data_IF_981947418635
#
_entry.id   IF_981947418635
#
_cell.length_a   1.000
_cell.length_b   1.000
_cell.length_c   1.000
_cell.angle_alpha   90.00
_cell.angle_beta   90.00
_cell.angle_gamma   90.00
#
_symmetry.space_group_name_H-M   'P 1'
#
loop_
_entity.id
_entity.type
_entity.pdbx_description
1 polymer ?
#
# COMPACT_ATOMS: atom_id res chain seq x y z
N UNK A 1 -0.76 22.99 11.19
CA UNK A 1 -2.10 22.19 11.07
C UNK A 1 -2.16 22.09 9.10
N UNK A 2 -2.76 22.68 8.86
CA UNK A 2 -3.22 22.58 7.04
C UNK A 2 -1.52 22.34 6.45
N UNK A 3 -1.00 23.56 6.53
CA UNK A 3 0.55 23.36 6.19
C UNK A 3 1.64 22.44 6.17
N UNK A 4 1.28 22.01 7.09
CA UNK A 4 1.66 20.50 7.77
C UNK A 4 1.44 19.38 7.22
N UNK A 5 -0.22 19.14 7.49
CA UNK A 5 -0.79 18.24 6.72
C UNK A 5 -0.70 18.03 4.66
N UNK A 6 -0.35 19.44 4.25
CA UNK A 6 0.17 19.56 2.92
C UNK A 6 1.26 19.00 2.99
N UNK A 7 2.26 19.41 3.96
CA UNK A 7 3.67 18.90 3.38
C UNK A 7 3.50 17.34 3.72
N UNK A 8 2.70 16.38 4.72
CA UNK A 8 2.71 15.23 5.24
C UNK A 8 2.13 14.70 3.81
N UNK A 9 1.32 15.14 3.53
CA UNK A 9 0.80 14.47 2.08
C UNK A 9 1.24 14.11 1.34
N UNK A 10 1.96 15.70 0.66
CA UNK A 10 3.33 15.40 -0.32
C UNK A 10 4.54 14.85 -0.62
N UNK A 11 4.90 14.26 0.84
CA UNK A 11 5.81 13.38 1.11
C UNK A 11 5.62 11.99 0.85
N UNK A 12 4.49 11.62 1.90
CA UNK A 12 4.01 10.63 1.40
C UNK A 12 3.21 9.99 0.30
N UNK A 13 2.78 10.91 -0.59
CA UNK A 13 2.63 10.52 -1.73
C UNK A 13 3.38 10.50 -2.52
N UNK A 14 4.32 11.31 -2.75
CA UNK A 14 5.67 11.06 -3.45
C UNK A 14 6.29 9.69 -3.25
N UNK A 15 6.72 9.14 -1.96
CA UNK A 15 7.05 7.49 -1.56
C UNK A 15 6.27 6.98 -2.20
N UNK A 16 4.64 6.89 -2.30
CA UNK A 16 3.71 6.18 -2.58
C UNK A 16 3.55 5.69 -4.07
N UNK A 17 3.87 6.89 -4.80
CA UNK A 17 4.09 6.80 -6.45
C UNK A 17 5.32 6.07 -6.46
N UNK A 18 6.17 6.25 -6.46
CA UNK A 18 7.33 5.71 -6.56
C UNK A 18 7.56 4.26 -6.12
N UNK A 19 6.76 3.84 -4.96
CA UNK A 19 6.52 2.31 -4.63
C UNK A 19 5.61 1.14 -5.95
N UNK A 20 4.55 2.18 -5.98
CA UNK A 20 3.50 2.16 -7.31
C UNK A 20 4.25 1.84 -8.23
N UNK A 21 5.00 2.52 -9.02
CA UNK A 21 6.04 2.69 -9.96
C UNK A 21 6.75 1.66 -10.37
N UNK A 22 7.58 1.55 -9.60
CA UNK A 22 8.65 0.15 -9.49
C UNK A 22 7.93 -1.15 -9.16
N UNK A 23 6.62 -1.08 -8.59
CA UNK A 23 6.00 -2.34 -8.46
C UNK A 23 4.94 -3.14 -9.72
N UNK A 24 4.52 -1.98 -10.26
CA UNK A 24 3.90 -2.13 -11.88
C UNK A 24 4.80 -2.83 -12.68
N UNK A 25 6.15 -1.77 -12.60
CA UNK A 25 6.86 -1.85 -13.46
C UNK A 25 7.69 -3.49 -13.97
N UNK A 26 7.98 -3.72 -12.71
CA UNK A 26 8.58 -5.49 -12.26
C UNK A 26 7.47 -6.63 -12.60
N UNK A 27 6.34 -5.96 -12.57
CA UNK A 27 5.43 -7.64 -12.44
C UNK A 27 5.56 -8.38 -13.47
N UNK A 28 6.28 -8.02 -14.57
CA UNK A 28 6.82 -9.07 -15.53
C UNK A 28 7.48 -10.43 -15.34
N UNK A 29 8.42 -9.54 -14.28
CA UNK A 29 9.44 -10.18 -14.30
C UNK A 29 9.26 -10.61 -12.63
N UNK A 30 8.31 -10.62 -11.97
CA UNK A 30 8.12 -10.65 -9.91
C UNK A 30 7.54 -12.45 -10.19
N UNK A 31 7.61 -13.47 -9.45
CA UNK A 31 7.26 -14.48 -8.99
C UNK A 31 5.86 -13.95 -8.52
N UNK A 32 4.77 -14.70 -9.03
CA UNK A 32 3.22 -14.66 -8.25
C UNK A 32 3.31 -14.61 -7.02
N UNK A 33 3.99 -16.02 -6.50
CA UNK A 33 3.83 -16.26 -5.09
C UNK A 33 5.30 -15.95 -4.71
N UNK A 34 5.19 -16.07 -3.42
CA UNK A 34 6.57 -16.08 -2.42
C UNK A 34 6.73 -17.26 -2.20
N UNK A 35 8.28 -17.78 -1.72
CA UNK A 35 8.38 -18.83 -1.21
C UNK A 35 8.85 -18.82 0.17
N UNK A 36 8.36 -17.68 0.66
CA UNK A 36 8.18 -17.34 2.27
C UNK A 36 8.04 -18.40 3.05
N UNK A 37 8.66 -19.06 3.99
CA UNK A 37 7.64 -19.76 4.86
C UNK A 37 6.54 -19.02 5.81
N UNK A 38 5.63 -19.66 6.54
CA UNK A 38 4.95 -18.50 8.07
C UNK A 38 5.91 -18.23 8.59
N UNK A 39 6.34 -19.00 9.27
CA UNK A 39 7.41 -18.65 10.06
C UNK A 39 8.63 -17.82 9.95
N UNK A 40 9.17 -18.04 9.18
CA UNK A 40 9.96 -16.52 8.09
C UNK A 40 9.42 -15.22 8.37
N UNK A 41 8.05 -15.03 8.02
CA UNK A 41 7.36 -13.83 8.34
C UNK A 41 7.33 -13.43 9.63
N UNK A 42 6.29 -14.35 10.46
CA UNK A 42 6.17 -14.45 11.73
C UNK A 42 7.54 -13.78 12.13
N UNK A 43 8.67 -14.28 11.83
CA UNK A 43 9.68 -13.63 12.57
C UNK A 43 10.45 -12.53 12.38
N UNK A 44 9.84 -12.03 10.89
CA UNK A 44 10.13 -10.81 10.77
C UNK A 44 9.18 -9.49 11.40
N UNK A 45 8.46 -9.84 12.12
CA UNK A 45 7.77 -8.78 12.66
C UNK A 45 7.32 -9.47 14.03
N UNK A 46 8.13 -10.28 14.28
CA UNK A 46 8.96 -10.55 16.19
C UNK A 46 9.13 -9.83 17.15
N UNK A 47 8.55 -8.63 17.01
CA UNK A 47 8.70 -7.40 18.23
C UNK A 47 8.20 -6.66 18.89
N UNK A 48 7.91 -6.43 20.13
CA UNK A 48 7.42 -5.38 20.82
C UNK A 48 6.27 -4.56 19.94
N UNK A 49 5.05 -3.98 19.83
CA UNK A 49 4.77 -2.68 19.52
C UNK A 49 5.22 -1.58 20.12
N UNK A 50 5.35 -0.61 19.17
CA UNK A 50 6.21 0.71 19.83
C UNK A 50 5.47 1.55 20.98
N UNK A 51 5.89 2.28 22.04
CA UNK A 51 5.00 2.47 23.00
C UNK A 51 5.09 4.00 22.24
N UNK A 52 5.83 4.49 21.53
CA UNK A 52 6.22 6.24 20.45
C UNK A 52 6.03 5.29 19.52
N UNK A 53 5.20 6.86 18.90
CA UNK A 53 5.41 6.91 17.62
C UNK A 53 6.19 7.46 16.85
N UNK A 54 6.18 6.26 15.52
CA UNK A 54 7.49 6.38 14.32
C UNK A 54 7.35 7.25 13.09
N UNK A 55 8.33 7.57 12.90
CA UNK A 55 8.53 8.17 11.72
C UNK A 55 7.28 7.66 9.95
N UNK A 56 6.51 8.05 9.54
CA UNK A 56 5.62 7.37 8.64
C UNK A 56 6.72 6.83 7.80
N UNK A 57 7.75 7.73 7.01
CA UNK A 57 8.43 7.20 6.06
C UNK A 57 9.52 6.05 6.53
N UNK A 58 10.22 5.58 7.89
CA UNK A 58 10.14 4.27 8.02
C UNK A 58 8.94 2.99 8.02
N UNK A 59 7.98 3.48 8.41
CA UNK A 59 6.60 2.55 7.84
C UNK A 59 6.72 1.89 6.10
N UNK A 60 6.44 3.56 5.74
CA UNK A 60 6.89 3.12 4.07
C UNK A 60 7.75 2.12 3.57
N UNK A 61 9.27 2.60 3.57
CA UNK A 61 10.04 1.80 4.07
C UNK A 61 10.05 0.41 4.13
N UNK A 62 10.11 0.27 5.60
CA UNK A 62 9.33 -1.75 5.77
C UNK A 62 8.68 -2.09 4.82
N UNK A 63 7.20 -1.52 4.42
CA UNK A 63 6.81 -1.86 3.29
C UNK A 63 7.08 -2.15 2.48
N UNK A 64 8.09 -1.54 1.32
CA UNK A 64 8.51 -1.74 0.70
C UNK A 64 9.53 -2.78 0.72
N UNK A 65 10.20 -3.21 1.91
CA UNK A 65 11.39 -3.89 1.71
C UNK A 65 11.24 -5.09 2.41
N UNK A 66 9.62 -5.48 3.19
CA UNK A 66 8.90 -6.23 4.19
C UNK A 66 8.33 -7.15 3.89
N UNK A 67 7.42 -5.78 3.48
CA UNK A 67 6.20 -6.45 2.78
C UNK A 67 5.94 -7.11 1.40
N UNK A 68 6.51 -5.97 0.10
CA UNK A 68 6.02 -5.86 -0.78
C UNK A 68 6.47 -7.26 -1.45
N UNK A 69 8.08 -7.97 -1.47
CA UNK A 69 8.61 -9.22 -1.65
C UNK A 69 7.91 -10.44 -1.30
N UNK A 70 7.02 -10.03 -0.25
CA UNK A 70 6.20 -11.51 0.32
C UNK A 70 4.68 -11.56 -0.14
N UNK A 71 4.30 -10.43 -0.93
CA UNK A 71 2.69 -10.55 -1.27
C UNK A 71 2.51 -11.38 -2.53
N UNK A 72 1.19 -11.86 -2.96
CA UNK A 72 1.18 -12.27 -4.05
C UNK A 72 1.17 -11.43 -5.12
N UNK A 73 1.93 -11.90 -6.02
CA UNK A 73 1.61 -10.36 -7.32
C UNK A 73 0.44 -10.64 -8.06
N UNK A 74 -0.56 -10.89 -7.95
CA UNK A 74 -1.98 -10.87 -8.57
C UNK A 74 -2.26 -10.12 -9.76
N UNK A 75 -1.94 -8.90 -9.97
CA UNK A 75 -1.33 -8.02 -11.03
C UNK A 75 -0.73 -8.14 -12.67
N UNK A 76 0.31 -9.48 -11.98
CA UNK A 76 1.25 -9.83 -12.89
C UNK A 76 0.51 -10.83 -14.09
N UNK A 77 0.92 -10.58 -15.41
CA UNK A 77 0.17 -11.57 -16.82
C UNK A 77 0.62 -12.94 -16.26
N UNK A 78 1.09 -13.23 -15.55
CA UNK A 78 1.78 -14.85 -15.36
C UNK A 78 0.58 -15.57 -13.80
N UNK A 79 -0.23 -14.59 -13.36
CA UNK A 79 -1.14 -15.03 -12.89
C UNK A 79 -2.25 -15.66 -13.15
N UNK A 80 -2.99 -16.87 -12.88
CA UNK A 80 -4.02 -17.45 -13.61
C UNK A 80 -5.29 -18.19 -12.43
N UNK A 81 -4.62 -17.48 -11.27
CA UNK A 81 -5.72 -18.39 -10.01
C UNK A 81 -6.87 -17.75 -10.28
N UNK A 82 -7.84 -18.03 -9.24
CA UNK A 82 -8.87 -17.62 -8.79
C UNK A 82 -9.95 -16.36 -9.89
N UNK A 83 -10.27 -14.95 -9.13
CA UNK A 83 -10.87 -14.34 -10.10
C UNK A 83 -10.92 -12.95 -9.45
N UNK A 84 -9.53 -12.56 -9.35
CA UNK A 84 -9.31 -11.39 -9.08
C UNK A 84 -8.66 -10.61 -10.32
N UNK A 85 -8.87 -9.48 -10.95
CA UNK A 85 -8.48 -8.89 -11.95
C UNK A 85 -7.72 -8.03 -11.61
N UNK A 86 -6.34 -7.50 -12.52
CA UNK A 86 -5.68 -6.38 -12.24
C UNK A 86 -6.32 -5.39 -11.53
N UNK A 87 -6.39 -3.79 -10.53
CA UNK A 87 -6.98 -2.88 -10.68
C UNK A 87 -6.43 -2.29 -11.67
N UNK A 88 -7.11 -1.05 -12.21
CA UNK A 88 -7.09 -0.13 -13.26
C UNK A 88 -6.79 0.81 -12.08
N UNK A 89 -5.42 1.47 -12.95
CA UNK A 89 -4.68 2.45 -12.37
C UNK A 89 -5.73 3.97 -11.63
N UNK A 90 -6.59 4.20 -12.50
CA UNK A 90 -7.75 5.43 -11.75
C UNK A 90 -8.45 4.77 -10.44
N UNK A 91 -8.71 3.08 -10.02
CA UNK A 91 -9.38 2.86 -9.14
C UNK A 91 -8.29 3.27 -7.89
N UNK A 92 -7.44 2.82 -8.05
CA UNK A 92 -6.74 3.07 -6.59
C UNK A 92 -5.94 4.51 -6.35
N UNK A 93 -6.61 5.62 -7.76
CA UNK A 93 -6.35 7.11 -7.42
C UNK A 93 -7.81 7.33 -6.72
N UNK A 94 -8.70 6.55 -7.37
CA UNK A 94 -10.10 7.03 -6.62
C UNK A 94 -10.10 6.86 -5.17
N UNK A 95 -9.75 5.85 -4.64
CA UNK A 95 -9.68 5.73 -3.08
C UNK A 95 -8.86 5.92 -2.46
N UNK A 96 -7.75 6.65 -3.27
CA UNK A 96 -7.03 7.47 -2.71
C UNK A 96 -7.54 9.79 -2.10
N UNK A 97 -8.29 9.72 -3.35
CA UNK A 97 -9.37 10.68 -3.07
C UNK A 97 -10.49 10.32 -2.18
N UNK A 98 -11.06 9.34 -2.34
CA UNK A 98 -12.00 9.28 -1.66
C UNK A 98 -11.79 9.15 0.03
N UNK A 99 -10.60 8.47 0.33
CA UNK A 99 -9.59 8.16 1.50
C UNK A 99 -9.52 9.93 2.17
N UNK A 100 -8.97 10.68 1.26
CA UNK A 100 -8.94 12.22 1.56
C UNK A 100 -9.75 12.88 1.84
N UNK A 101 -10.86 13.12 1.43
CA UNK A 101 -12.36 13.46 1.89
C UNK A 101 -12.87 12.83 2.63
N UNK A 102 -12.60 11.64 3.14
CA UNK A 102 -13.48 11.32 4.39
C UNK A 102 -14.91 11.30 4.45
N UNK A 103 -15.80 11.62 3.68
CA UNK A 103 -17.25 12.02 3.65
C UNK A 103 -17.70 10.91 4.61
N UNK A 104 -18.44 11.19 5.15
CA UNK A 104 -19.51 10.38 6.21
C UNK A 104 -20.91 10.18 6.02
N UNK A 105 -21.19 9.24 5.77
CA UNK A 105 -22.76 8.94 4.95
C UNK A 105 -24.28 8.92 6.07
N UNK A 106 -23.70 9.10 7.10
CA UNK A 106 -25.03 9.34 8.36
C UNK A 106 -26.48 9.86 7.75
N UNK A 107 -26.00 10.92 7.00
CA UNK A 107 -26.90 11.94 6.58
C UNK A 107 -26.70 12.24 5.03
N UNK A 108 -27.79 12.53 4.15
CA UNK A 108 -27.51 13.17 2.81
C UNK A 108 -26.64 14.39 3.17
N UNK A 109 -27.07 15.21 3.76
CA UNK A 109 -26.28 16.79 3.90
C UNK A 109 -25.10 16.67 4.53
N UNK A 110 -24.44 15.21 4.84
CA UNK A 110 -22.55 15.15 5.28
C UNK A 110 -22.08 14.46 4.10
N UNK A 111 -22.37 14.07 2.75
CA UNK A 111 -22.02 13.31 1.68
C UNK A 111 -23.08 13.33 0.63
N UNK A 112 -23.73 14.37 -0.01
CA UNK A 112 -24.38 14.71 -0.97
C UNK A 112 -24.05 13.72 -2.11
#
# INVERSE_FOLDING_TARGET
>A
MSETLEHEHRQLGQAVIEIISEYVRGLDDVRVCSTAQPTDLHALFDEPLPLDGVHAESIIETFRRDVIPHTMNIPSPRYYGLFNPTPLPIAVWADALASAINQNGAAWRNSP
#
